data_IF_332525478110
#
_entry.id   IF_332525478110
#
_cell.length_a   1.000
_cell.length_b   1.000
_cell.length_c   1.000
_cell.angle_alpha   90.00
_cell.angle_beta   90.00
_cell.angle_gamma   90.00
#
_symmetry.space_group_name_H-M   'P 1'
#
loop_
_entity.id
_entity.type
_entity.pdbx_description
1 polymer ?
#
# COMPACT_ATOMS: atom_id res chain seq x y z
N UNK A 1 -6.53 -12.28 -2.66
CA UNK A 1 -5.61 -13.06 -3.61
C UNK A 1 -4.78 -14.12 -3.22
N UNK A 2 -5.43 -15.30 -2.29
CA UNK A 2 -4.36 -15.83 -1.41
C UNK A 2 -3.60 -17.32 -2.58
N UNK A 3 -3.07 -17.61 -2.17
CA UNK A 3 -1.88 -18.75 -2.74
C UNK A 3 -1.40 -18.60 -3.55
N UNK A 4 -1.39 -16.54 -4.58
CA UNK A 4 -0.45 -16.66 -5.45
C UNK A 4 1.02 -16.62 -5.25
N UNK A 5 2.07 -17.42 -5.96
CA UNK A 5 3.26 -17.71 -5.97
C UNK A 5 3.88 -16.00 -7.10
N UNK A 6 5.00 -15.22 -6.15
CA UNK A 6 5.39 -14.53 -6.85
C UNK A 6 6.73 -15.03 -7.64
N UNK A 7 7.33 -14.25 -8.68
CA UNK A 7 8.56 -14.42 -8.88
C UNK A 7 9.89 -13.72 -7.88
N UNK A 8 10.84 -14.22 -7.50
CA UNK A 8 12.08 -14.34 -6.15
C UNK A 8 12.04 -12.45 -6.29
N UNK A 9 12.20 -12.84 -7.53
CA UNK A 9 13.26 -11.35 -8.08
C UNK A 9 12.11 -9.96 -8.51
N UNK A 10 10.90 -10.29 -7.77
CA UNK A 10 10.05 -9.21 -8.61
C UNK A 10 10.40 -8.09 -7.47
N UNK A 11 10.87 -7.02 -8.45
CA UNK A 11 10.65 -5.08 -7.55
C UNK A 11 10.18 -4.53 -7.73
N UNK A 12 9.06 -4.78 -9.03
CA UNK A 12 8.08 -3.79 -9.23
C UNK A 12 6.57 -4.59 -9.42
N UNK A 13 5.29 -4.27 -8.62
CA UNK A 13 4.33 -4.76 -9.03
C UNK A 13 3.39 -3.68 -9.39
N UNK A 14 2.41 -3.35 -10.07
CA UNK A 14 1.21 -2.62 -10.49
C UNK A 14 0.19 -3.48 -10.47
N UNK A 15 -1.47 -3.25 -9.93
CA UNK A 15 -2.45 -4.04 -10.35
C UNK A 15 -3.19 -2.61 -10.91
N UNK A 16 -3.65 -3.45 -12.45
CA UNK A 16 -4.62 -2.09 -13.08
C UNK A 16 -5.60 -2.09 -12.90
N UNK A 17 -6.20 -1.17 -13.55
CA UNK A 17 -7.33 0.23 -13.15
C UNK A 17 -8.58 0.01 -12.23
N UNK A 18 -8.68 -1.42 -12.81
CA UNK A 18 -10.12 -2.30 -11.99
C UNK A 18 -9.97 -3.21 -11.09
N UNK A 19 -8.38 -3.86 -10.25
CA UNK A 19 -8.43 -4.32 -9.41
C UNK A 19 -9.05 -4.08 -8.08
N UNK A 20 -9.86 -4.54 -7.26
CA UNK A 20 -10.08 -3.98 -6.27
C UNK A 20 -10.79 -5.55 -5.35
N UNK A 21 -9.71 -6.59 -5.46
CA UNK A 21 -9.52 -7.55 -4.53
C UNK A 21 -8.81 -7.41 -3.23
N UNK A 22 -9.46 -8.26 -2.12
CA UNK A 22 -8.78 -8.43 -0.81
C UNK A 22 -7.10 -8.79 -0.88
N UNK A 23 -6.50 -8.18 0.05
CA UNK A 23 -4.50 -8.47 -0.34
C UNK A 23 -4.52 -8.47 1.01
N UNK A 24 -5.50 -9.13 2.29
CA UNK A 24 -4.42 -9.55 3.77
C UNK A 24 -4.00 -10.88 3.90
N UNK A 25 -4.49 -11.51 2.69
CA UNK A 25 -3.46 -12.99 3.04
C UNK A 25 -2.73 -13.17 1.75
N UNK A 26 -2.04 -12.11 1.33
CA UNK A 26 -1.36 -12.19 -0.19
C UNK A 26 -0.37 -12.44 0.46
N UNK A 27 1.20 -13.24 0.10
CA UNK A 27 2.60 -13.27 0.49
C UNK A 27 3.16 -12.83 -0.18
N UNK A 28 3.63 -11.09 0.07
CA UNK A 28 4.54 -10.40 -0.88
C UNK A 28 5.84 -10.83 -1.29
N UNK A 29 6.61 -11.39 -2.19
CA UNK A 29 8.12 -11.89 -2.40
C UNK A 29 9.04 -10.43 -1.31
N UNK A 30 9.58 -11.16 -1.12
CA UNK A 30 10.66 -9.88 -0.42
C UNK A 30 11.94 -8.61 -0.44
N UNK A 31 11.73 -9.17 -2.50
CA UNK A 31 12.06 -8.18 -3.40
C UNK A 31 11.61 -7.17 -3.58
N UNK A 32 10.41 -7.06 -3.51
CA UNK A 32 9.46 -5.92 -3.77
C UNK A 32 9.59 -4.34 -3.14
N UNK A 33 10.10 -3.62 -4.10
CA UNK A 33 10.74 -2.24 -3.97
C UNK A 33 9.00 -1.57 -4.53
N UNK A 34 8.29 -1.46 -5.26
CA UNK A 34 7.13 -0.47 -5.48
C UNK A 34 6.36 -1.55 -5.53
N UNK A 35 4.87 -1.19 -4.96
CA UNK A 35 3.76 -1.57 -5.04
C UNK A 35 2.65 -0.37 -5.16
N UNK A 36 2.21 -0.17 -6.38
CA UNK A 36 1.04 0.44 -7.28
C UNK A 36 -0.40 -0.52 -6.80
N UNK A 37 -1.45 0.31 -6.46
CA UNK A 37 -2.97 -0.33 -6.56
C UNK A 37 -3.37 1.05 -7.76
N UNK A 38 -3.81 0.50 -8.50
CA UNK A 38 -4.52 1.82 -9.55
C UNK A 38 -5.83 2.49 -9.00
N UNK A 39 -6.86 3.13 -9.99
CA UNK A 39 -8.06 3.46 -9.89
C UNK A 39 -8.97 3.11 -8.76
N UNK A 40 -9.49 2.07 -8.90
CA UNK A 40 -10.10 1.28 -8.55
C UNK A 40 -10.42 0.39 -7.07
N UNK A 41 -9.18 0.49 -6.19
CA UNK A 41 -8.57 -0.37 -5.64
C UNK A 41 -9.50 0.48 -4.12
N UNK A 42 -10.10 -0.38 -3.31
CA UNK A 42 -10.60 0.17 -2.06
C UNK A 42 -11.06 -1.03 -1.18
N UNK A 43 -10.13 -1.21 -0.86
CA UNK A 43 -10.04 -2.59 -0.11
C UNK A 43 -9.63 -2.24 1.67
N UNK A 44 -10.25 -3.21 2.53
CA UNK A 44 -9.39 -2.72 4.39
C UNK A 44 -7.92 -3.37 3.98
N UNK A 45 -7.13 -2.46 4.85
CA UNK A 45 -5.69 -3.13 4.91
C UNK A 45 -5.15 -3.58 5.65
N UNK A 46 -5.82 -3.21 6.77
CA UNK A 46 -5.83 -3.85 8.40
C UNK A 46 -5.44 -5.22 8.55
N UNK A 47 -4.21 -5.48 8.68
CA UNK A 47 -3.74 -6.68 9.15
C UNK A 47 -2.75 -7.51 7.50
N UNK A 48 -2.60 -6.32 6.74
CA UNK A 48 -1.87 -6.93 5.52
C UNK A 48 -0.15 -7.11 5.81
N UNK A 49 0.30 -7.74 5.91
CA UNK A 49 1.97 -7.98 6.16
C UNK A 49 2.61 -7.61 4.89
N UNK A 50 2.91 -6.31 4.84
CA UNK A 50 3.94 -5.85 3.95
C UNK A 50 5.41 -6.62 3.93
N UNK A 51 5.77 -6.57 2.85
CA UNK A 51 7.65 -7.13 2.56
C UNK A 51 8.59 -5.91 3.32
N UNK A 52 9.35 -6.61 3.84
CA UNK A 52 10.22 -5.93 4.83
C UNK A 52 11.33 -4.89 3.66
N UNK A 53 11.62 -4.98 2.49
CA UNK A 53 12.41 -4.13 2.04
C UNK A 53 11.65 -2.90 1.75
N UNK A 54 13.19 -2.01 1.14
CA UNK A 54 12.32 -0.99 0.70
C UNK A 54 11.17 -0.25 -0.08
N UNK A 55 10.55 0.22 0.38
CA UNK A 55 9.24 0.34 -0.05
C UNK A 55 8.31 1.72 -1.08
N UNK A 56 8.02 1.75 -1.74
CA UNK A 56 7.32 2.84 -2.22
C UNK A 56 5.80 2.05 -2.32
N UNK A 57 4.49 2.79 -1.51
CA UNK A 57 3.42 2.22 -1.69
C UNK A 57 2.35 3.46 -2.17
N UNK A 58 1.66 3.05 -3.70
CA UNK A 58 0.71 3.78 -4.18
C UNK A 58 -1.03 3.33 -3.75
N UNK A 59 -1.35 4.44 -3.34
CA UNK A 59 -2.89 3.70 -3.69
C UNK A 59 -3.49 4.37 -4.36
N UNK A 60 -4.35 3.99 -5.28
CA UNK A 60 -5.14 4.79 -6.71
C UNK A 60 -6.16 5.79 -5.73
N UNK A 61 -7.05 5.94 -6.88
CA UNK A 61 -7.87 6.83 -6.38
C UNK A 61 -9.29 6.85 -5.45
N UNK A 62 -9.87 5.38 -5.56
CA UNK A 62 -10.65 4.82 -4.94
C UNK A 62 -10.46 4.82 -3.59
N UNK A 63 -9.21 4.37 -3.15
CA UNK A 63 -8.70 4.35 -1.37
C UNK A 63 -9.32 5.27 -0.52
N UNK A 64 -10.33 4.71 0.49
CA UNK A 64 -10.83 5.18 1.40
C UNK A 64 -11.32 4.48 2.29
N UNK A 65 -10.51 3.65 3.24
CA UNK A 65 -10.13 2.52 3.77
C UNK A 65 -9.49 3.70 5.52
N UNK A 66 -10.07 3.22 6.64
CA UNK A 66 -8.92 3.60 7.73
C UNK A 66 -7.75 2.86 7.67
N UNK A 67 -6.58 4.33 8.24
CA UNK A 67 -5.32 3.39 8.21
C UNK A 67 -4.66 3.20 10.24
N UNK A 68 -5.25 3.69 11.22
CA UNK A 68 -5.00 4.22 12.10
C UNK A 68 -4.41 2.44 12.33
N UNK A 69 -4.96 1.58 12.45
CA UNK A 69 -4.38 -0.10 12.99
C UNK A 69 -3.62 -0.66 11.74
N UNK A 70 -3.02 0.24 10.74
CA UNK A 70 -2.08 -0.44 9.85
C UNK A 70 -0.87 -0.51 10.54
N UNK A 71 -0.10 -1.61 9.93
CA UNK A 71 0.92 -1.80 10.51
C UNK A 71 2.21 -1.43 9.54
N UNK A 72 2.61 -0.18 9.18
CA UNK A 72 3.80 -0.22 8.21
C UNK A 72 4.76 -0.90 8.03
N UNK A 73 4.91 -0.62 6.97
CA UNK A 73 6.83 -1.89 6.58
C UNK A 73 7.78 -0.44 7.53
N UNK A 74 8.89 -1.28 8.10
CA UNK A 74 10.00 0.20 9.16
C UNK A 74 10.61 0.36 7.58
N UNK A 75 10.70 -0.40 6.63
CA UNK A 75 11.71 0.36 5.50
C UNK A 75 10.70 1.26 4.29
N UNK A 76 9.41 1.58 4.38
CA UNK A 76 8.20 2.28 3.60
C UNK A 76 8.79 4.20 3.38
N UNK A 77 9.49 4.50 2.40
CA UNK A 77 10.11 5.63 2.34
C UNK A 77 9.22 6.78 1.59
N UNK A 78 8.04 6.01 0.79
CA UNK A 78 7.39 6.76 0.25
C UNK A 78 5.61 6.62 0.45
N UNK A 79 4.87 6.94 0.77
CA UNK A 79 3.40 6.41 0.67
C UNK A 79 2.64 7.43 0.01
N UNK A 80 1.99 7.20 -1.37
CA UNK A 80 0.25 8.21 -1.60
C UNK A 80 -0.80 7.61 -1.31
N UNK A 81 -1.92 8.11 -1.21
CA UNK A 81 -2.95 7.95 -1.05
C UNK A 81 -4.05 8.69 -2.21
N UNK A 82 -4.91 8.16 -3.00
CA UNK A 82 -5.44 8.55 -4.02
C UNK A 82 -6.43 9.88 -3.55
N UNK A 83 -7.14 10.66 -3.93
CA UNK A 83 -7.70 11.22 -4.01
C UNK A 83 -9.09 11.65 -3.07
N UNK A 84 -9.61 10.22 -3.33
CA UNK A 84 -10.85 10.28 -1.99
C UNK A 84 -10.77 9.70 -0.91
N UNK A 85 -8.88 9.62 -0.24
CA UNK A 85 -8.66 9.15 0.93
C UNK A 85 -9.01 10.44 2.15
N UNK A 86 -9.91 10.09 2.72
CA UNK A 86 -10.76 11.36 3.66
C UNK A 86 -11.01 10.47 5.24
N UNK A 87 -9.57 9.75 5.55
CA UNK A 87 -9.88 9.23 7.11
C UNK A 87 -8.73 10.42 7.85
N UNK A 88 -9.10 10.49 9.20
CA UNK A 88 -8.62 10.61 10.23
C UNK A 88 -6.86 10.52 10.52
N UNK A 89 -5.78 11.00 10.24
CA UNK A 89 -4.35 10.32 10.22
C UNK A 89 -3.52 10.67 11.93
N UNK A 90 -4.47 11.24 12.53
CA UNK A 90 -3.73 11.41 14.44
C UNK A 90 -3.23 10.27 14.64
N UNK A 91 -3.94 9.64 14.55
CA UNK A 91 -3.49 7.97 15.14
C UNK A 91 -2.54 7.33 14.54
N UNK A 92 -2.34 7.64 13.44
CA UNK A 92 -1.28 7.09 12.41
C UNK A 92 0.08 6.55 12.97
N UNK A 93 0.62 5.36 13.43
CA UNK A 93 2.17 5.61 13.73
C UNK A 93 2.73 5.03 12.37
N UNK A 94 3.02 6.21 11.89
CA UNK A 94 4.18 5.96 10.65
C UNK A 94 5.78 5.71 10.83
N UNK A 95 6.10 4.57 10.21
CA UNK A 95 7.32 4.49 9.90
C UNK A 95 8.61 5.39 9.95
N UNK A 96 9.39 5.34 10.86
CA UNK A 96 10.30 6.39 11.19
C UNK A 96 11.36 6.52 9.64
N UNK A 97 11.04 5.21 8.74
CA UNK A 97 11.99 5.97 7.69
C UNK A 97 11.10 6.53 6.80
N UNK A 98 9.77 6.87 6.56
CA UNK A 98 9.22 7.39 5.93
C UNK A 98 9.39 9.21 5.61
N UNK A 99 9.40 8.90 4.11
CA UNK A 99 10.03 10.73 3.88
C UNK A 99 9.34 11.47 2.80
N UNK A 100 8.25 10.57 2.33
CA UNK A 100 7.47 11.27 1.88
C UNK A 100 5.89 10.54 1.93
N UNK A 101 4.64 11.74 2.52
CA UNK A 101 3.51 11.29 2.48
C UNK A 101 2.84 11.85 1.34
N UNK A 102 1.73 11.76 0.47
CA UNK A 102 1.06 12.26 -0.18
C UNK A 102 -0.58 11.48 0.25
N UNK A 103 -1.48 12.83 0.77
CA UNK A 103 -2.81 12.87 1.41
C UNK A 103 -3.89 13.09 0.49
N UNK A 104 -3.32 13.95 -0.73
CA UNK A 104 -4.25 14.23 -1.78
C UNK A 104 -3.05 13.94 -2.98
N UNK A 105 -3.70 13.44 -4.39
CA UNK A 105 -2.74 13.59 -5.59
C UNK A 105 -3.46 15.64 -6.18
N UNK A 106 -2.42 16.17 -5.68
CA UNK A 106 -2.40 17.65 -5.66
C UNK A 106 -1.37 17.31 -7.10
N UNK A 107 -1.80 17.12 -8.34
CA UNK A 107 -1.22 17.55 -9.73
C UNK A 107 -0.55 18.79 -9.62
#
# INVERSE_FOLDING_TARGET
>A
MAGVAWPASLEQLSFGGSFNRPIAEVVWPASLQHLSFEQSFNQPITGVVWPASRQELLFGDSFNSPVSEVVWPAALQKLSFGNLFNWPIADVVWPASLRQLSLRETL
#
